data_IF_855489004366
#
_entry.id   IF_855489004366
#
_cell.length_a   1.000
_cell.length_b   1.000
_cell.length_c   1.000
_cell.angle_alpha   90.00
_cell.angle_beta   90.00
_cell.angle_gamma   90.00
#
_symmetry.space_group_name_H-M   'P 1'
#
loop_
_entity.id
_entity.type
_entity.pdbx_description
1 polymer ?
#
# COMPACT_ATOMS: atom_id res chain seq x y z
N UNK A 1 26.70 8.05 30.54
CA UNK A 1 25.15 7.39 30.59
C UNK A 1 24.92 8.60 30.47
N UNK A 2 23.74 8.81 29.17
CA UNK A 2 23.90 8.16 28.16
C UNK A 2 23.78 8.83 26.75
N UNK A 3 24.74 8.76 25.54
CA UNK A 3 24.23 9.05 24.97
C UNK A 3 23.25 8.74 23.49
N UNK A 4 22.08 9.38 23.75
CA UNK A 4 21.02 9.09 23.11
C UNK A 4 21.31 10.22 21.79
N UNK A 5 21.64 9.42 20.56
CA UNK A 5 22.12 9.52 19.72
C UNK A 5 20.66 9.66 18.86
N UNK A 6 20.92 11.08 17.53
CA UNK A 6 19.66 10.65 17.10
C UNK A 6 18.68 9.82 16.69
N UNK A 7 17.48 9.61 17.31
CA UNK A 7 16.17 9.09 16.61
C UNK A 7 16.28 9.37 15.60
N UNK A 8 16.12 8.05 14.62
CA UNK A 8 15.65 8.41 13.10
C UNK A 8 14.40 8.93 12.89
N UNK A 9 14.23 10.55 12.81
CA UNK A 9 12.48 11.04 13.05
C UNK A 9 12.55 10.90 11.69
N UNK A 10 11.77 9.67 11.37
CA UNK A 10 10.45 9.54 10.40
C UNK A 10 10.05 11.10 10.22
N UNK A 11 10.44 11.91 9.35
CA UNK A 11 9.60 13.15 8.87
C UNK A 11 7.91 12.78 8.60
N UNK A 12 7.24 13.61 9.64
CA UNK A 12 5.48 13.78 8.79
C UNK A 12 5.84 14.43 7.82
N UNK A 13 4.76 13.37 6.58
CA UNK A 13 4.62 14.08 5.48
C UNK A 13 4.74 15.26 5.09
N UNK A 14 6.10 16.29 5.18
CA UNK A 14 6.16 17.61 5.53
C UNK A 14 5.08 18.61 4.52
N UNK A 15 4.30 19.07 5.00
CA UNK A 15 3.11 20.06 4.11
C UNK A 15 3.99 21.45 4.07
N UNK A 16 5.00 21.52 3.64
CA UNK A 16 5.75 22.84 2.96
C UNK A 16 5.98 22.65 1.69
N UNK A 17 5.21 23.27 0.72
CA UNK A 17 5.58 23.13 -0.98
C UNK A 17 5.55 21.67 -1.35
N UNK A 18 4.50 21.52 -2.07
CA UNK A 18 4.06 20.78 -3.71
C UNK A 18 4.39 19.27 -3.11
N UNK A 19 5.47 18.42 -2.95
CA UNK A 19 6.39 17.23 -2.94
C UNK A 19 6.09 16.21 -1.72
N UNK A 20 4.45 15.99 -1.43
CA UNK A 20 4.25 15.00 -1.04
C UNK A 20 4.59 13.95 -1.59
N UNK A 21 5.00 12.51 -1.08
CA UNK A 21 4.86 11.00 -1.58
C UNK A 21 3.45 11.00 -2.08
N UNK A 22 2.63 11.65 -1.18
CA UNK A 22 1.01 11.10 -2.12
C UNK A 22 0.45 11.73 -3.21
N UNK A 23 1.32 12.96 -3.37
CA UNK A 23 1.06 13.73 -4.67
C UNK A 23 1.61 13.21 -6.06
N UNK A 24 3.06 12.57 -5.60
CA UNK A 24 3.92 12.25 -6.20
C UNK A 24 3.22 10.42 -6.60
N UNK A 25 2.95 9.92 -5.85
CA UNK A 25 1.79 8.82 -5.88
C UNK A 25 0.56 8.54 -7.01
N UNK A 26 -0.20 9.67 -6.71
CA UNK A 26 -2.27 9.94 -7.50
C UNK A 26 -1.37 10.51 -8.96
N UNK A 27 0.05 11.09 -9.35
CA UNK A 27 0.67 11.57 -10.26
C UNK A 27 1.50 10.64 -11.23
N UNK A 28 1.51 9.65 -10.75
CA UNK A 28 2.96 8.30 -11.04
C UNK A 28 3.92 9.51 -11.63
N UNK A 29 4.27 10.16 -10.56
CA UNK A 29 6.01 10.56 -10.77
C UNK A 29 7.00 9.74 -10.12
N UNK A 30 7.22 8.52 -10.89
CA UNK A 30 8.25 7.76 -10.07
C UNK A 30 9.18 8.39 -9.84
N UNK A 31 9.88 8.66 -10.42
CA UNK A 31 11.42 9.51 -10.42
C UNK A 31 11.35 10.45 -9.02
N UNK A 32 10.21 11.42 -9.01
CA UNK A 32 9.94 11.83 -7.47
C UNK A 32 9.59 10.99 -6.14
N UNK A 33 8.39 9.52 -6.43
CA UNK A 33 8.80 8.92 -5.47
C UNK A 33 10.31 7.78 -5.20
N UNK A 34 10.96 7.77 -5.72
CA UNK A 34 11.96 7.26 -5.82
C UNK A 34 13.22 7.91 -4.69
N UNK A 35 13.14 9.25 -5.42
CA UNK A 35 13.97 10.22 -4.96
C UNK A 35 13.43 10.96 -2.96
N UNK A 36 12.04 10.80 -3.02
CA UNK A 36 11.58 10.96 -2.19
C UNK A 36 11.64 9.60 -0.96
N UNK A 37 11.71 8.16 -1.18
CA UNK A 37 11.96 6.83 -0.34
C UNK A 37 13.21 6.89 -0.33
N UNK A 38 14.06 7.98 -1.14
CA UNK A 38 15.83 7.27 -0.93
C UNK A 38 15.37 8.37 0.43
N UNK A 39 14.93 9.33 0.84
CA UNK A 39 15.18 10.42 2.14
C UNK A 39 14.37 9.62 3.43
N UNK A 40 14.42 8.02 3.11
CA UNK A 40 13.52 7.35 4.72
C UNK A 40 12.45 8.02 4.79
N UNK A 41 11.06 8.64 3.76
CA UNK A 41 10.02 8.48 4.11
C UNK A 41 9.50 7.42 4.60
N UNK A 42 8.15 7.45 5.07
CA UNK A 42 7.38 6.13 5.34
C UNK A 42 6.14 6.30 4.27
N UNK A 43 6.21 5.15 3.50
CA UNK A 43 5.68 4.27 2.38
C UNK A 43 4.36 4.12 2.99
N UNK A 44 3.93 4.40 4.27
CA UNK A 44 2.45 4.30 4.82
C UNK A 44 2.31 6.11 5.18
N UNK A 45 2.88 6.97 5.04
CA UNK A 45 2.27 8.35 5.58
C UNK A 45 1.02 8.94 5.43
N UNK A 46 0.21 8.89 5.93
CA UNK A 46 -0.92 9.61 5.70
C UNK A 46 -1.11 11.21 5.55
N UNK A 47 -2.08 11.83 4.78
CA UNK A 47 -2.41 12.93 4.70
C UNK A 47 -3.60 13.35 5.95
N UNK A 48 -3.92 14.25 5.47
CA UNK A 48 -4.94 15.45 6.60
C UNK A 48 -5.96 14.19 6.94
N UNK A 49 -6.59 13.70 5.76
CA UNK A 49 -7.85 12.59 5.66
C UNK A 49 -7.78 11.38 5.71
N UNK A 50 -6.41 10.84 5.88
CA UNK A 50 -5.94 9.74 6.48
C UNK A 50 -5.79 8.77 5.62
N UNK A 51 -5.41 8.85 4.21
CA UNK A 51 -5.46 8.68 2.84
C UNK A 51 -3.25 8.26 2.76
N UNK A 52 -3.29 7.25 2.93
CA UNK A 52 -1.43 6.92 2.52
C UNK A 52 -1.42 7.08 0.74
N UNK A 53 0.07 6.93 0.34
CA UNK A 53 0.37 7.10 -0.82
C UNK A 53 -0.53 5.90 -1.79
N UNK A 54 -0.44 4.72 -0.58
CA UNK A 54 -1.23 3.24 -1.91
C UNK A 54 -2.61 3.68 -2.18
N UNK A 55 -2.94 4.27 -1.45
CA UNK A 55 -4.44 4.72 -1.56
C UNK A 55 -5.14 5.06 -2.86
N UNK A 56 -3.59 6.34 -2.55
CA UNK A 56 -4.29 7.50 -3.59
C UNK A 56 -3.38 7.20 -4.99
N UNK A 57 -2.11 6.33 -5.34
CA UNK A 57 -1.99 5.44 -6.36
C UNK A 57 -3.21 4.70 -6.82
N UNK A 58 -3.71 4.03 -6.27
CA UNK A 58 -4.93 2.89 -5.99
C UNK A 58 -5.75 3.79 -6.98
N UNK A 59 -6.48 4.45 -6.42
CA UNK A 59 -7.51 5.66 -7.05
C UNK A 59 -7.42 5.96 -8.38
N UNK A 60 -5.63 6.88 -8.46
CA UNK A 60 -5.30 7.37 -10.19
C UNK A 60 -4.93 6.11 -11.11
N UNK A 61 -4.90 4.50 -10.74
CA UNK A 61 -4.71 3.59 -11.51
C UNK A 61 -3.02 3.49 -11.61
N UNK A 62 -2.05 3.99 -10.64
CA UNK A 62 -0.87 4.41 -11.40
C UNK A 62 -0.08 2.81 -10.31
N UNK A 63 -0.81 2.11 -11.83
CA UNK A 63 0.22 0.63 -11.46
C UNK A 63 1.78 0.45 -10.84
N UNK A 64 2.80 1.16 -12.09
CA UNK A 64 4.38 1.44 -11.31
C UNK A 64 4.36 1.70 -10.30
N UNK A 65 3.32 3.01 -10.03
CA UNK A 65 3.35 3.85 -8.49
C UNK A 65 3.13 2.55 -7.06
N UNK A 66 1.79 2.01 -7.21
CA UNK A 66 1.62 0.75 -6.72
C UNK A 66 2.89 -0.04 -6.34
N UNK A 67 3.67 -0.81 -7.32
CA UNK A 67 4.60 -2.00 -7.26
C UNK A 67 6.04 -0.57 -6.71
N UNK A 68 6.37 0.24 -7.05
CA UNK A 68 7.48 0.81 -6.35
C UNK A 68 7.22 1.48 -4.73
N UNK A 69 5.61 1.30 -3.83
CA UNK A 69 5.35 1.25 -3.38
C UNK A 69 5.38 0.26 -2.46
N UNK A 70 5.02 -0.73 -2.80
CA UNK A 70 5.37 -1.94 -2.63
C UNK A 70 6.36 -2.51 -2.37
N UNK A 71 7.34 -2.51 -3.07
CA UNK A 71 9.05 -2.80 -3.00
C UNK A 71 9.39 -2.35 -1.81
N UNK A 72 8.72 -0.84 -1.76
CA UNK A 72 9.16 -0.24 -0.34
C UNK A 72 9.06 -0.39 0.47
N UNK A 73 7.90 -1.35 1.12
CA UNK A 73 7.84 -2.18 2.05
C UNK A 73 6.32 -1.16 2.64
N UNK A 74 5.70 -0.66 1.61
CA UNK A 74 4.48 -0.40 1.91
C UNK A 74 3.25 -1.58 2.39
N UNK A 75 2.74 -1.65 3.29
CA UNK A 75 1.71 -2.16 3.95
C UNK A 75 0.44 -2.33 2.50
N UNK A 76 0.44 -3.37 1.80
CA UNK A 76 -1.00 -4.06 1.03
C UNK A 76 -2.51 -3.58 0.98
N UNK A 77 -2.54 -3.13 2.56
CA UNK A 77 -4.22 -3.29 2.79
C UNK A 77 -4.35 -1.94 3.76
N UNK A 78 -3.73 -1.35 3.91
CA UNK A 78 -3.79 0.15 4.88
C UNK A 78 -5.29 0.77 4.88
N UNK A 79 -5.82 0.98 5.75
CA UNK A 79 -7.33 1.30 6.43
C UNK A 79 -7.08 2.97 6.34
N UNK A 80 -8.08 3.64 5.75
CA UNK A 80 -8.20 5.20 5.56
C UNK A 80 -8.87 5.32 7.74
N UNK A 81 -9.28 6.52 7.26
CA UNK A 81 -9.84 6.83 8.85
C UNK A 81 -11.46 5.83 8.80
N UNK A 82 -12.10 5.99 7.03
CA UNK A 82 -13.53 5.55 6.73
C UNK A 82 -13.53 3.87 6.81
N UNK A 83 -12.12 2.82 7.11
CA UNK A 83 -12.12 1.55 6.65
C UNK A 83 -11.89 1.36 5.35
N UNK A 84 -11.44 2.18 4.12
CA UNK A 84 -11.93 2.01 3.15
C UNK A 84 -9.80 1.72 2.51
N UNK A 85 -9.87 0.67 1.84
CA UNK A 85 -8.55 -0.11 1.92
C UNK A 85 -8.10 0.48 0.18
N UNK A 86 -7.24 0.26 -0.31
CA UNK A 86 -6.57 0.99 -1.80
C UNK A 86 -7.56 -0.21 -2.52
N UNK A 87 -7.79 -1.30 -2.60
CA UNK A 87 -8.55 -1.92 -3.07
C UNK A 87 -10.08 -1.49 -3.27
N UNK A 88 -10.59 -0.51 -2.32
CA UNK A 88 -11.69 -0.39 -2.76
C UNK A 88 -11.93 1.17 -4.03
N UNK A 89 -10.85 1.49 -3.81
CA UNK A 89 -10.41 2.66 -4.68
C UNK A 89 -10.22 2.22 -5.94
N UNK A 90 -9.50 1.23 -6.42
CA UNK A 90 -9.00 0.94 -7.20
C UNK A 90 -10.38 0.19 -8.30
N UNK A 91 -11.19 -1.06 -7.49
CA UNK A 91 -12.01 -1.09 -7.58
C UNK A 91 -13.51 -0.91 -7.96
N UNK A 92 -13.76 0.99 -7.53
CA UNK A 92 -14.13 1.60 -7.82
C UNK A 92 -14.00 2.41 -9.30
N UNK A 93 -12.57 2.66 -9.46
CA UNK A 93 -12.29 3.33 -10.66
C UNK A 93 -12.39 2.22 -11.81
N UNK A 94 -12.40 1.24 -11.69
CA UNK A 94 -11.96 0.06 -12.37
C UNK A 94 -10.68 -0.67 -13.10
N UNK A 95 -9.66 -0.46 -11.84
CA UNK A 95 -8.61 -0.56 -12.48
C UNK A 95 -7.85 -1.82 -12.09
N UNK A 96 -8.30 -2.84 -13.21
CA UNK A 96 -8.46 -4.18 -13.37
C UNK A 96 -6.66 -4.84 -12.60
N UNK A 97 -5.61 -4.01 -13.14
CA UNK A 97 -4.20 -4.46 -13.11
C UNK A 97 -3.88 -4.04 -11.76
N UNK A 98 -4.37 -2.88 -11.00
CA UNK A 98 -3.73 -2.52 -9.92
C UNK A 98 -4.92 -3.67 -8.63
N UNK A 99 -6.13 -3.96 -8.77
CA UNK A 99 -6.82 -4.46 -7.95
C UNK A 99 -6.33 -5.87 -7.99
N UNK A 100 -5.80 -6.44 -9.03
CA UNK A 100 -5.08 -8.12 -9.29
C UNK A 100 -3.98 -7.59 -8.48
N UNK A 101 -2.74 -7.22 -8.76
CA UNK A 101 -1.53 -6.52 -7.90
C UNK A 101 -2.04 -6.68 -6.10
N UNK A 102 -2.83 -5.93 -6.25
CA UNK A 102 -3.22 -5.48 -4.50
C UNK A 102 -3.56 -6.63 -3.99
N UNK A 103 -4.47 -7.88 -4.72
CA UNK A 103 -4.85 -9.06 -4.40
C UNK A 103 -3.72 -10.08 -3.94
N UNK A 104 -2.91 -10.25 -5.35
CA UNK A 104 -1.70 -11.12 -5.16
C UNK A 104 -0.80 -10.57 -3.89
N UNK A 105 -0.64 -9.48 -3.35
CA UNK A 105 0.14 -9.23 -2.61
C UNK A 105 -0.29 -9.21 -1.12
N UNK A 106 -1.77 -10.03 -0.84
CA UNK A 106 -2.36 -10.41 -0.19
C UNK A 106 -3.23 -9.09 0.41
N UNK A 107 -3.89 -8.21 -0.27
CA UNK A 107 -5.01 -7.47 0.02
C UNK A 107 -6.25 -8.02 0.29
N UNK A 108 -6.82 -7.99 1.32
CA UNK A 108 -8.33 -8.82 2.06
C UNK A 108 -9.75 -8.23 0.46
N UNK A 109 -9.70 -9.05 -0.31
CA UNK A 109 -10.98 -8.91 -1.56
C UNK A 109 -12.45 -8.65 -0.70
N UNK A 110 -12.14 -9.28 0.70
CA UNK A 110 -13.79 -9.32 1.15
C UNK A 110 -13.71 -8.68 2.43
N UNK A 111 -13.29 -7.24 2.44
CA UNK A 111 -12.74 -6.31 3.59
C UNK A 111 -13.69 -5.28 3.28
N UNK A 112 -14.73 -5.23 4.38
CA UNK A 112 -15.80 -4.31 4.25
C UNK A 112 -15.44 -2.97 4.69
N UNK A 113 -16.18 -2.07 4.20
CA UNK A 113 -16.00 -0.38 4.47
C UNK A 113 -16.59 -0.49 5.67
N UNK A 114 -16.32 1.20 6.46
CA UNK A 114 -16.99 1.45 7.80
C UNK A 114 -18.96 1.25 7.49
N UNK A 115 -19.29 1.35 5.88
CA UNK A 115 -20.72 1.38 5.58
C UNK A 115 -21.57 -0.50 5.39
N UNK A 116 -20.11 -1.15 5.78
CA UNK A 116 -20.36 -2.50 5.63
C UNK A 116 -20.10 -3.06 3.84
N UNK A 117 -19.63 -1.93 2.93
CA UNK A 117 -19.71 -2.37 1.36
C UNK A 117 -17.76 -3.14 1.28
N UNK A 118 -18.13 -3.92 0.37
CA UNK A 118 -16.84 -4.59 0.10
C UNK A 118 -16.07 -4.44 -1.48
N UNK A 119 -14.89 -4.13 -1.72
CA UNK A 119 -14.68 -3.78 -2.64
C UNK A 119 -14.61 -3.87 -4.09
N UNK A 120 -15.98 -5.38 -4.00
CA UNK A 120 -16.83 -5.68 -5.26
C UNK A 120 -17.71 -4.70 -5.12
N UNK A 121 -18.46 -4.31 -4.63
CA UNK A 121 -19.80 -3.45 -4.44
C UNK A 121 -19.28 -1.93 -4.71
N UNK A 122 -18.42 -1.95 -4.73
CA UNK A 122 -17.55 -0.24 -5.51
C UNK A 122 -17.50 -0.63 -7.00
N UNK A 123 -17.26 -1.62 -7.44
CA UNK A 123 -16.52 -1.62 -8.51
C UNK A 123 -17.77 -1.82 -9.71
N UNK A 124 -17.92 -1.47 -10.85
CA UNK A 124 -18.94 -0.69 -11.85
C UNK A 124 -19.52 -2.35 -11.81
N UNK A 125 -21.05 -2.77 -12.42
CA UNK A 125 -21.75 -3.76 -12.25
C UNK A 125 -20.90 -4.31 -13.74
N UNK A 126 -20.73 -5.59 -13.96
CA UNK A 126 -20.60 -6.60 -14.46
C UNK A 126 -19.30 -6.27 -15.31
N UNK A 127 -18.35 -5.50 -14.73
CA UNK A 127 -16.97 -5.04 -14.65
C UNK A 127 -15.93 -6.30 -14.87
N UNK A 128 -14.88 -6.07 -15.20
CA UNK A 128 -13.70 -7.83 -14.91
C UNK A 128 -13.32 -7.28 -14.12
N UNK A 129 -12.84 -5.90 -13.26
CA UNK A 129 -12.54 -5.85 -11.68
C UNK A 129 -13.66 -6.64 -11.05
N UNK A 130 -15.13 -6.15 -10.98
CA UNK A 130 -16.35 -6.71 -10.15
C UNK A 130 -15.98 -8.21 -10.40
N UNK A 131 -15.88 -8.92 -11.46
CA UNK A 131 -15.80 -10.60 -11.73
C UNK A 131 -14.73 -11.17 -11.14
N UNK A 132 -13.30 -10.17 -11.16
CA UNK A 132 -11.96 -10.92 -10.60
C UNK A 132 -11.81 -11.24 -8.69
N UNK A 133 -12.48 -9.84 -8.19
CA UNK A 133 -12.88 -9.51 -6.66
C UNK A 133 -14.05 -10.97 -6.67
N UNK A 134 -15.03 -10.89 -7.52
CA UNK A 134 -15.57 -12.10 -6.90
C UNK A 134 -15.50 -13.64 -7.02
N UNK A 135 -14.35 -13.81 -8.24
CA UNK A 135 -14.15 -14.96 -8.40
C UNK A 135 -12.39 -15.01 -7.11
N UNK A 136 -12.15 -14.12 -6.78
CA UNK A 136 -10.44 -14.11 -5.35
C UNK A 136 -11.48 -14.42 -4.24
N UNK A 137 -13.12 -13.99 -4.12
CA UNK A 137 -13.79 -14.60 -2.73
C UNK A 137 -14.06 -15.47 -2.87
N UNK A 138 -14.42 -16.52 -4.02
CA UNK A 138 -14.40 -17.80 -4.15
C UNK A 138 -13.49 -18.76 -3.91
N UNK A 139 -12.43 -18.05 -3.44
CA UNK A 139 -11.07 -18.62 -3.46
C UNK A 139 -10.15 -18.92 -4.48
N UNK A 140 -10.55 -18.69 -5.77
CA UNK A 140 -9.95 -18.73 -7.50
C UNK A 140 -9.10 -16.70 -7.62
N UNK A 141 -8.05 -17.53 -6.71
CA UNK A 141 -6.94 -16.09 -6.95
C UNK A 141 -6.78 -15.83 -8.46
N UNK A 142 -6.52 -14.54 -8.68
CA UNK A 142 -5.97 -14.37 -10.31
C UNK A 142 -4.42 -14.64 -10.28
N UNK A 143 -4.29 -15.79 -11.83
CA UNK A 143 -3.01 -15.91 -12.27
C UNK A 143 -2.16 -15.14 -11.99
N UNK A 144 -1.03 -15.44 -10.52
CA UNK A 144 0.59 -14.19 -10.49
C UNK A 144 0.95 -13.78 -11.97
N UNK A 145 1.28 -15.58 -12.89
CA UNK A 145 1.99 -14.98 -14.38
C UNK A 145 1.33 -14.08 -15.18
N UNK A 146 0.28 -14.01 -15.48
CA UNK A 146 -0.39 -12.60 -15.96
C UNK A 146 0.01 -11.21 -15.97
N UNK A 147 0.12 -11.34 -14.35
CA UNK A 147 0.31 -9.96 -13.86
C UNK A 147 1.93 -10.01 -14.30
N UNK A 148 2.92 -10.46 -13.84
CA UNK A 148 4.09 -10.27 -14.19
C UNK A 148 5.18 -11.07 -15.70
N UNK A 149 3.85 -10.86 -16.27
CA UNK A 149 4.72 -10.99 -17.94
C UNK A 149 5.30 -9.77 -18.74
N UNK A 150 6.33 -8.84 -17.78
CA UNK A 150 7.27 -7.98 -18.30
C UNK A 150 8.93 -8.36 -17.52
N UNK A 151 9.55 -8.83 -18.61
CA UNK A 151 10.84 -9.35 -18.77
C UNK A 151 11.09 -9.59 -17.77
N UNK A 152 11.22 -10.91 -16.77
CA UNK A 152 12.43 -12.04 -16.16
C UNK A 152 12.99 -11.21 -14.92
N UNK A 153 12.31 -10.72 -14.17
CA UNK A 153 13.02 -10.29 -12.97
C UNK A 153 11.68 -10.51 -11.70
N UNK A 154 11.79 -11.40 -11.23
CA UNK A 154 11.07 -11.95 -9.85
C UNK A 154 10.79 -10.98 -8.87
N UNK A 155 9.56 -10.40 -8.98
CA UNK A 155 9.35 -9.59 -7.86
C UNK A 155 9.26 -10.79 -6.71
N UNK A 156 10.04 -11.27 -5.49
CA UNK A 156 9.83 -11.75 -4.93
C UNK A 156 10.17 -13.81 -4.80
N UNK A 157 11.52 -14.00 -4.21
CA UNK A 157 11.38 -14.96 -4.23
C UNK A 157 11.53 -14.97 -2.79
N UNK A 158 10.13 -15.11 -2.18
CA UNK A 158 10.16 -15.54 -0.47
C UNK A 158 10.24 -14.36 -0.16
N UNK A 159 9.65 -14.30 1.15
CA UNK A 159 10.12 -13.56 2.51
C UNK A 159 11.16 -13.14 2.85
N UNK A 160 12.50 -13.41 1.74
CA UNK A 160 13.93 -13.17 2.04
C UNK A 160 13.97 -11.80 1.33
N UNK A 161 14.25 -11.18 1.65
CA UNK A 161 14.44 -9.20 1.00
C UNK A 161 15.87 -10.01 1.40
N UNK A 162 17.03 -9.31 0.00
CA UNK A 162 18.16 -9.35 0.50
C UNK A 162 18.99 -7.83 1.26
N UNK A 163 19.27 -8.51 2.23
CA UNK A 163 19.35 -7.79 3.64
C UNK A 163 20.01 -6.50 2.51
N UNK A 164 19.54 -5.39 2.72
CA UNK A 164 20.41 -4.10 2.88
C UNK A 164 21.15 -4.11 4.06
N UNK A 165 22.16 -4.31 4.00
CA UNK A 165 23.09 -4.44 5.18
C UNK A 165 22.98 -3.35 6.52
N UNK A 166 21.74 -3.41 7.18
CA UNK A 166 21.11 -2.97 8.08
C UNK A 166 21.71 -3.87 9.21
N UNK A 167 22.87 -3.30 10.04
CA UNK A 167 23.94 -3.44 11.10
C UNK A 167 22.68 -4.35 12.12
N UNK A 168 23.23 -5.17 12.66
CA UNK A 168 22.56 -6.66 13.62
C UNK A 168 22.23 -6.27 14.99
N UNK A 169 22.07 -5.02 15.06
CA UNK A 169 21.28 -4.39 16.65
C UNK A 169 20.55 -3.64 17.19
N UNK A 170 19.28 -3.43 15.83
CA UNK A 170 18.40 -3.07 16.12
C UNK A 170 16.94 -4.21 15.92
N UNK A 171 16.41 -4.98 16.64
CA UNK A 171 15.29 -5.97 16.94
C UNK A 171 14.16 -4.87 16.55
N UNK A 172 13.01 -5.58 15.94
CA UNK A 172 12.13 -4.71 15.53
C UNK A 172 10.95 -4.42 16.54
N UNK A 173 10.31 -3.04 16.31
CA UNK A 173 9.92 -2.09 17.49
C UNK A 173 8.25 -2.79 17.98
N UNK A 174 8.21 -2.72 19.32
CA UNK A 174 7.24 -3.68 20.03
C UNK A 174 5.82 -3.14 19.21
N UNK A 175 5.05 -4.15 19.35
CA UNK A 175 3.17 -3.54 19.02
C UNK A 175 2.64 -2.84 20.28
N UNK A 176 2.33 -1.76 20.73
CA UNK A 176 1.75 -1.12 21.50
C UNK A 176 0.20 -1.52 21.28
N UNK A 177 -0.01 -2.61 21.82
CA UNK A 177 -1.60 -2.93 22.39
C UNK A 177 -2.16 -1.45 23.15
N UNK A 178 -3.02 -1.27 22.69
CA UNK A 178 -3.66 0.02 23.22
C UNK A 178 -4.76 -0.71 24.98
N UNK A 179 -4.57 -0.64 26.20
CA UNK A 179 -5.43 -0.83 26.88
C UNK A 179 -5.87 0.05 27.56
N UNK A 180 -7.60 -0.55 27.65
CA UNK A 180 -8.33 0.43 28.33
C UNK A 180 -8.18 1.29 29.37
N UNK A 181 -8.24 2.40 29.46
CA UNK A 181 -8.59 2.96 30.61
C UNK A 181 -10.30 2.83 31.53
N UNK A 182 -10.21 2.13 32.67
CA UNK A 182 -11.22 2.43 33.51
C UNK A 182 -11.28 3.42 34.70
N UNK A 183 -11.97 4.17 34.88
CA UNK A 183 -12.05 5.12 36.03
C UNK A 183 -13.73 4.54 36.86
#
# INVERSE_FOLDING_TARGET
MDEEGPQPTYMKCTNFMEESLCTAAAQGKLNKMIRILQERVDPDCTNDVGYTPLHLAAEAGQFEAVKLLLCNWASPDPLNASKVSPLHLAAKNNHYKVAQLLILVGADPGRACWSGCTPREFAPFDSATQHMIEQCLKGEYPDPLEVFEMKGEPLVPAFSIPVVEVDPKKGPPPKKEKGAAKK
#
